data_IF_800778439717
#
_entry.id   IF_800778439717
#
_cell.length_a   1.000
_cell.length_b   1.000
_cell.length_c   1.000
_cell.angle_alpha   90.00
_cell.angle_beta   90.00
_cell.angle_gamma   90.00
#
_symmetry.space_group_name_H-M   'P 1'
#
loop_
_entity.id
_entity.type
_entity.pdbx_description
1 polymer ?
#
# COMPACT_ATOMS: atom_id res chain seq x y z
N UNK A 1 -10.31 4.60 -23.18
CA UNK A 1 -10.17 3.59 -22.26
C UNK A 1 -9.16 2.65 -21.37
N UNK A 2 -8.46 2.82 -22.99
CA UNK A 2 -6.31 2.22 -22.07
C UNK A 2 -6.04 2.85 -21.11
N UNK A 3 -5.84 4.28 -21.55
CA UNK A 3 -5.34 4.89 -20.90
C UNK A 3 -5.44 5.12 -19.33
N UNK A 4 -6.84 5.08 -18.76
CA UNK A 4 -7.57 5.37 -17.39
C UNK A 4 -6.86 3.72 -17.19
N UNK A 5 -7.19 2.52 -17.99
CA UNK A 5 -6.97 1.16 -17.00
C UNK A 5 -5.07 1.04 -16.77
N UNK A 6 -4.52 1.60 -17.68
CA UNK A 6 -3.13 1.57 -17.46
C UNK A 6 -2.67 2.86 -15.78
N UNK A 7 -3.04 4.29 -15.95
CA UNK A 7 -3.46 4.75 -14.86
C UNK A 7 -3.16 4.10 -13.38
N UNK A 8 -4.92 3.37 -13.59
CA UNK A 8 -5.00 2.47 -12.94
C UNK A 8 -4.58 1.75 -11.75
N UNK A 9 -3.92 0.77 -13.10
CA UNK A 9 -2.38 -0.23 -12.80
C UNK A 9 -1.54 0.45 -12.46
N UNK A 10 -0.67 1.34 -12.48
CA UNK A 10 0.14 2.13 -12.39
C UNK A 10 -0.30 3.04 -11.21
N UNK A 11 -1.62 3.30 -10.52
CA UNK A 11 -1.26 3.95 -9.09
C UNK A 11 -1.10 2.36 -8.07
N UNK A 12 -1.99 1.47 -8.42
CA UNK A 12 -2.07 0.19 -7.41
C UNK A 12 -0.95 -0.35 -7.26
N UNK A 13 0.43 -0.50 -8.83
CA UNK A 13 1.69 -1.36 -8.37
C UNK A 13 2.53 0.08 -7.69
N UNK A 14 2.54 0.99 -7.73
CA UNK A 14 3.08 1.93 -6.68
C UNK A 14 3.10 1.96 -5.32
N UNK A 15 1.86 1.18 -4.91
CA UNK A 15 1.69 0.90 -3.71
C UNK A 15 2.52 -0.26 -3.45
N UNK A 16 2.32 -0.24 -1.67
CA UNK A 16 2.87 -1.59 -0.57
C UNK A 16 2.26 -2.08 -0.94
N UNK A 17 2.48 -3.85 -1.35
CA UNK A 17 1.89 -4.98 -1.61
C UNK A 17 1.05 -5.52 -0.27
N UNK A 18 1.79 -5.62 0.69
CA UNK A 18 1.34 -5.92 1.86
C UNK A 18 -0.12 -5.16 2.43
N UNK A 19 0.79 -3.96 2.59
CA UNK A 19 -0.22 -2.40 3.11
C UNK A 19 -1.33 -2.56 2.16
N UNK A 20 -1.80 -2.89 1.42
CA UNK A 20 -2.67 -2.80 -0.26
C UNK A 20 -3.85 -4.61 0.25
N UNK A 21 -2.72 -5.30 0.39
CA UNK A 21 -3.47 -6.47 1.27
C UNK A 21 -4.32 -6.20 2.17
N UNK A 22 -3.62 -6.35 3.58
CA UNK A 22 -4.68 -5.69 4.99
C UNK A 22 -5.18 -4.96 4.35
N UNK A 23 -5.25 -4.02 3.81
CA UNK A 23 -6.44 -2.83 3.34
C UNK A 23 -7.64 -3.60 2.83
N UNK A 24 -7.50 -4.33 1.69
CA UNK A 24 -8.43 -5.03 1.27
C UNK A 24 -9.58 -6.14 2.35
N UNK A 25 -8.36 -7.10 3.12
CA UNK A 25 -8.78 -8.08 4.34
C UNK A 25 -9.31 -7.02 5.15
N UNK A 26 -8.98 -6.13 5.62
CA UNK A 26 -9.99 -5.19 6.84
C UNK A 26 -11.16 -4.70 5.74
N UNK A 27 -11.17 -4.60 4.99
CA UNK A 27 -12.34 -3.86 4.13
C UNK A 27 -13.65 -4.87 4.19
N UNK A 28 -13.29 -5.87 3.88
CA UNK A 28 -14.24 -7.54 3.87
C UNK A 28 -14.71 -7.80 4.94
N UNK A 29 -13.81 -7.20 6.18
CA UNK A 29 -14.39 -8.50 7.86
C UNK A 29 -15.45 -6.78 8.22
N UNK A 30 -15.59 -5.78 7.55
CA UNK A 30 -16.31 -5.00 8.71
C UNK A 30 -17.43 -4.44 8.32
N UNK A 31 -18.20 -5.27 7.62
CA UNK A 31 -19.56 -4.54 6.93
C UNK A 31 -20.49 -5.55 7.57
N UNK A 32 -21.98 -4.60 8.30
CA UNK A 32 -21.33 -3.28 8.46
C UNK A 32 -20.56 -2.89 9.52
N UNK A 33 -20.22 -1.34 9.50
CA UNK A 33 -19.29 -1.28 10.02
C UNK A 33 -19.64 -0.61 11.92
N UNK A 34 -18.93 -0.97 12.58
CA UNK A 34 -19.36 -0.38 14.35
C UNK A 34 -17.88 0.37 14.36
N UNK A 35 -18.12 1.89 14.23
CA UNK A 35 -17.23 2.08 14.99
C UNK A 35 -16.74 2.44 15.92
N UNK A 36 -17.06 1.88 17.12
CA UNK A 36 -16.44 1.90 19.04
C UNK A 36 -15.93 1.04 18.54
N UNK A 37 -16.23 -0.35 17.96
CA UNK A 37 -15.41 -1.49 17.83
C UNK A 37 -14.02 -1.52 16.78
N UNK A 38 -14.59 -0.87 15.44
CA UNK A 38 -13.33 -1.12 14.00
C UNK A 38 -12.57 0.35 14.59
N UNK A 39 -12.40 1.09 14.98
CA UNK A 39 -11.46 2.33 15.34
C UNK A 39 -10.50 1.58 16.28
N UNK A 40 -10.54 1.06 17.24
CA UNK A 40 -9.25 0.16 18.09
C UNK A 40 -8.09 -0.44 17.50
N UNK A 41 -8.63 -1.67 16.41
CA UNK A 41 -8.85 -2.45 15.74
C UNK A 41 -7.68 -1.64 14.21
N UNK A 42 -8.57 -1.03 13.87
CA UNK A 42 -7.78 -0.16 12.80
C UNK A 42 -6.63 0.68 12.93
N UNK A 43 -6.40 1.05 14.37
CA UNK A 43 -5.58 2.05 14.86
C UNK A 43 -4.38 1.49 15.20
N UNK A 44 -4.30 -0.11 15.59
CA UNK A 44 -3.85 -1.18 15.90
C UNK A 44 -3.26 -1.55 14.65
N UNK A 45 -3.95 -1.77 13.56
CA UNK A 45 -3.75 -2.12 12.18
C UNK A 45 -2.23 -1.18 11.71
N UNK A 46 -2.77 0.14 11.55
CA UNK A 46 -2.20 0.91 10.98
C UNK A 46 -0.83 1.20 12.14
N UNK A 47 -0.41 1.22 13.25
CA UNK A 47 0.73 0.91 13.87
C UNK A 47 1.38 -0.19 13.75
N UNK A 48 0.93 -1.34 13.74
CA UNK A 48 1.65 -2.58 13.36
C UNK A 48 2.57 -2.49 11.58
N UNK A 49 1.74 -1.95 10.66
CA UNK A 49 1.54 -1.53 9.39
C UNK A 49 3.06 -0.44 9.61
N UNK A 50 3.16 0.81 9.93
CA UNK A 50 3.94 1.63 10.09
C UNK A 50 5.40 1.08 10.95
N UNK A 51 5.44 0.21 11.60
CA UNK A 51 7.00 -0.62 12.33
C UNK A 51 7.28 -1.76 11.74
N UNK A 52 6.28 -2.93 10.68
CA UNK A 52 6.58 -3.76 9.71
C UNK A 52 7.79 -3.43 9.01
N UNK A 53 8.81 -4.38 8.72
CA UNK A 53 9.72 -4.10 7.73
C UNK A 53 8.91 -3.62 6.48
N UNK A 54 7.98 -4.31 5.46
CA UNK A 54 7.84 -3.07 4.50
C UNK A 54 7.54 -1.16 4.94
N UNK A 55 6.66 -1.37 5.77
CA UNK A 55 6.56 -0.04 6.39
C UNK A 55 7.81 0.50 6.40
N UNK A 56 8.86 0.22 7.24
CA UNK A 56 10.21 0.35 7.88
C UNK A 56 11.01 0.89 6.33
N UNK A 57 10.88 0.09 5.33
CA UNK A 57 11.66 0.23 3.93
C UNK A 57 10.60 1.19 3.31
N UNK A 58 9.97 1.39 3.68
CA UNK A 58 9.10 2.42 2.68
C UNK A 58 9.18 4.03 3.23
N UNK A 59 9.46 4.15 4.47
CA UNK A 59 9.59 5.20 4.86
C UNK A 59 11.17 5.88 5.27
N UNK A 60 12.13 4.55 5.00
CA UNK A 60 13.15 5.34 4.80
C UNK A 60 13.17 5.32 3.08
N UNK A 61 12.80 4.60 2.28
CA UNK A 61 12.71 5.17 0.70
C UNK A 61 12.01 6.65 0.49
N UNK A 62 11.12 7.12 1.34
CA UNK A 62 10.98 8.11 1.14
C UNK A 62 11.73 9.48 1.78
N UNK A 63 12.44 9.23 2.94
CA UNK A 63 12.84 10.42 3.54
C UNK A 63 14.44 10.21 2.57
N UNK A 64 14.94 9.11 1.99
CA UNK A 64 16.40 8.93 0.95
C UNK A 64 15.87 9.26 -0.31
N UNK A 65 14.64 10.14 -0.44
CA UNK A 65 13.81 10.31 -1.92
C UNK A 65 14.94 9.34 -2.89
N UNK A 66 13.98 8.25 -2.88
CA UNK A 66 14.41 6.83 -3.85
C UNK A 66 12.70 6.52 -4.02
N UNK A 67 12.96 5.46 -5.02
CA UNK A 67 12.22 4.67 -5.51
C UNK A 67 12.14 3.49 -3.79
N UNK A 68 10.82 2.44 -3.39
CA UNK A 68 10.93 1.67 -2.85
C UNK A 68 11.00 0.28 -3.27
N UNK A 69 11.70 -0.64 -2.87
CA UNK A 69 12.13 -1.87 -3.22
C UNK A 69 10.75 -2.97 -4.11
N UNK A 70 9.26 -2.28 -3.59
CA UNK A 70 8.13 -3.00 -4.46
C UNK A 70 7.92 -2.43 -6.21
N UNK A 71 8.14 -1.36 -5.97
CA UNK A 71 7.99 -0.06 -6.96
C UNK A 71 8.88 -0.98 -8.39
N UNK A 72 9.44 -2.06 -8.79
CA UNK A 72 9.99 -2.38 -9.59
C UNK A 72 9.22 -2.25 -10.94
N UNK A 73 9.46 -1.67 -12.36
CA UNK A 73 9.02 -1.80 -13.36
C UNK A 73 7.95 -2.69 -13.96
N UNK A 74 7.14 -2.61 -14.26
CA UNK A 74 6.40 -3.83 -15.02
C UNK A 74 6.99 -4.51 -16.08
N UNK A 75 7.38 -5.71 -16.01
CA UNK A 75 8.30 -6.33 -17.34
C UNK A 75 8.09 -5.51 -18.79
N UNK A 76 9.48 -4.95 -18.79
CA UNK A 76 10.05 -4.41 -19.68
C UNK A 76 9.60 -2.59 -20.19
N UNK A 77 9.17 -1.99 -19.09
CA UNK A 77 9.20 -0.39 -18.66
C UNK A 77 10.93 0.11 -18.14
N UNK A 78 11.49 0.84 -19.11
CA UNK A 78 12.81 1.46 -18.05
C UNK A 78 12.19 2.29 -16.98
N UNK A 79 13.41 1.43 -15.68
CA UNK A 79 13.49 2.28 -14.56
C UNK A 79 13.18 3.83 -14.55
N UNK A 80 12.10 4.03 -13.96
CA UNK A 80 12.24 5.81 -13.81
C UNK A 80 13.47 6.23 -13.39
N UNK A 81 14.07 7.01 -13.77
CA UNK A 81 15.47 7.85 -13.93
C UNK A 81 15.18 9.20 -12.76
#
# INVERSE_FOLDING_TARGET
MDAYVEETLNQILNAAPEAVRDTKSMHQSYSPVDWKKTKPIVTELIAKRRVSEEGQKGLKAFLEKRNPQWSEPPYGAPAKI
#
